data_IF_494954764915
#
_entry.id   IF_494954764915
#
_cell.length_a   1.000
_cell.length_b   1.000
_cell.length_c   1.000
_cell.angle_alpha   90.00
_cell.angle_beta   90.00
_cell.angle_gamma   90.00
#
_symmetry.space_group_name_H-M   'P 1'
#
loop_
_entity.id
_entity.type
_entity.pdbx_description
1 polymer ?
#
# COMPACT_ATOMS: atom_id res chain seq x y z
N UNK A 1 -30.38 -1.24 39.48
CA UNK A 1 -30.45 -2.03 37.65
C UNK A 1 -29.11 -2.38 37.46
N UNK A 2 -28.28 -2.99 38.12
CA UNK A 2 -26.48 -3.01 37.80
C UNK A 2 -26.30 -4.49 37.31
N UNK A 3 -27.30 -5.11 36.68
CA UNK A 3 -26.98 -6.56 36.60
C UNK A 3 -26.00 -6.04 34.76
N UNK A 4 -25.60 -5.11 34.29
CA UNK A 4 -25.90 -4.65 33.00
C UNK A 4 -24.25 -4.22 32.83
N UNK A 5 -24.23 -3.12 33.66
CA UNK A 5 -23.09 -2.46 33.96
C UNK A 5 -21.48 -2.80 33.65
N UNK A 6 -21.67 -3.72 34.74
CA UNK A 6 -20.23 -4.89 34.80
C UNK A 6 -19.31 -4.92 32.73
N UNK A 7 -20.74 -5.96 32.17
CA UNK A 7 -20.27 -6.04 30.74
C UNK A 7 -20.29 -5.35 30.04
N UNK A 8 -20.72 -3.65 30.25
CA UNK A 8 -20.88 -2.89 29.17
C UNK A 8 -19.18 -2.32 29.82
N UNK A 9 -18.82 -1.97 30.67
CA UNK A 9 -17.03 -1.57 30.74
C UNK A 9 -16.43 -2.40 30.29
N UNK A 10 -16.66 -3.53 30.31
CA UNK A 10 -15.62 -4.56 29.80
C UNK A 10 -15.50 -4.62 27.79
N UNK A 11 -16.97 -4.55 27.69
CA UNK A 11 -16.93 -4.25 25.87
C UNK A 11 -16.03 -3.16 25.68
N UNK A 12 -16.07 -1.91 26.10
CA UNK A 12 -15.81 -0.64 26.10
C UNK A 12 -14.08 -1.06 26.16
N UNK A 13 -13.48 -1.69 27.04
CA UNK A 13 -12.30 -1.49 27.25
C UNK A 13 -11.70 -2.58 26.36
N UNK A 14 -12.34 -3.38 25.90
CA UNK A 14 -12.14 -4.15 24.88
C UNK A 14 -11.87 -3.56 23.46
N UNK A 15 -13.26 -2.58 22.94
CA UNK A 15 -12.96 -1.62 21.80
C UNK A 15 -11.61 -0.59 21.97
N UNK A 16 -11.13 -0.27 23.00
CA UNK A 16 -10.40 0.54 23.61
C UNK A 16 -8.88 -0.24 22.90
N UNK A 17 -8.81 -1.62 23.34
CA UNK A 17 -7.33 -2.14 23.13
C UNK A 17 -7.20 -2.59 21.70
N UNK A 18 -8.62 -2.85 20.87
CA UNK A 18 -8.55 -2.88 19.75
C UNK A 18 -8.60 -1.89 18.75
N UNK A 19 -8.70 -0.64 19.30
CA UNK A 19 -8.55 0.69 18.42
C UNK A 19 -7.32 0.89 18.50
N UNK A 20 -6.44 0.46 19.87
CA UNK A 20 -4.82 0.55 20.18
C UNK A 20 -4.32 -0.18 19.06
N UNK A 21 -4.54 -1.70 19.31
CA UNK A 21 -3.92 -2.66 18.15
C UNK A 21 -4.01 -2.42 16.49
N UNK A 22 -4.86 -1.76 16.23
CA UNK A 22 -5.50 -1.05 15.00
C UNK A 22 -4.67 0.41 14.85
N UNK A 23 -4.68 0.99 15.71
CA UNK A 23 -3.76 2.31 15.19
C UNK A 23 -1.83 1.46 15.11
N UNK A 24 -1.51 1.22 16.21
CA UNK A 24 -0.23 0.82 15.85
C UNK A 24 0.24 0.27 14.70
N UNK A 25 -0.82 -0.59 14.23
CA UNK A 25 -0.74 -1.48 12.60
C UNK A 25 -0.75 -0.43 11.27
N UNK A 26 -1.66 0.78 12.02
CA UNK A 26 -1.46 0.92 10.66
C UNK A 26 -0.13 2.59 10.76
N UNK A 27 -0.07 2.70 12.45
CA UNK A 27 1.79 3.34 11.96
C UNK A 27 2.96 2.46 11.92
N UNK A 28 2.86 1.25 12.13
CA UNK A 28 3.49 0.50 11.47
C UNK A 28 3.86 0.12 9.72
N UNK A 29 2.46 0.41 9.13
CA UNK A 29 2.50 0.96 7.52
C UNK A 29 3.20 1.83 7.12
N UNK A 30 2.94 2.97 7.77
CA UNK A 30 3.75 3.88 7.27
C UNK A 30 5.28 3.94 6.70
N UNK A 31 6.00 2.96 7.65
CA UNK A 31 7.23 2.59 7.10
C UNK A 31 7.58 1.79 6.03
N UNK A 32 7.17 0.85 5.99
CA UNK A 32 6.83 -0.44 4.81
C UNK A 32 6.18 0.63 3.66
N UNK A 33 5.56 1.79 3.63
CA UNK A 33 4.91 1.97 2.44
C UNK A 33 5.86 2.92 2.05
N UNK A 34 6.98 4.05 2.56
CA UNK A 34 7.71 4.74 2.23
C UNK A 34 8.86 4.33 1.26
N UNK A 35 9.40 3.12 2.05
CA UNK A 35 10.24 2.12 1.24
C UNK A 35 9.69 1.89 -0.18
N UNK A 36 8.09 1.36 -0.05
CA UNK A 36 7.87 1.10 -1.77
C UNK A 36 8.10 2.12 -2.60
N UNK A 37 7.51 3.27 -2.12
CA UNK A 37 7.41 4.59 -2.75
C UNK A 37 8.71 5.00 -3.42
N UNK A 38 9.57 4.80 -2.87
CA UNK A 38 10.79 4.65 -2.75
C UNK A 38 11.15 4.60 -3.90
N UNK A 39 11.39 2.91 -4.15
CA UNK A 39 11.82 1.72 -4.76
C UNK A 39 10.62 1.92 -6.22
N UNK A 40 9.57 2.77 -5.87
CA UNK A 40 8.55 2.81 -7.19
C UNK A 40 8.87 4.26 -7.92
N UNK A 41 9.66 5.41 -7.20
CA UNK A 41 10.31 6.26 -8.21
C UNK A 41 11.48 5.90 -8.95
N UNK A 42 12.71 4.86 -8.75
CA UNK A 42 13.59 4.56 -8.98
C UNK A 42 12.95 3.57 -10.00
N UNK A 43 11.80 3.05 -10.19
CA UNK A 43 11.46 2.25 -11.46
C UNK A 43 10.65 3.11 -12.80
N UNK A 44 9.93 4.35 -12.32
CA UNK A 44 9.33 5.04 -12.97
C UNK A 44 10.59 5.57 -13.76
N UNK A 45 11.66 5.93 -13.48
CA UNK A 45 13.20 6.69 -14.20
C UNK A 45 13.38 5.01 -14.83
N UNK A 46 13.26 4.35 -14.30
CA UNK A 46 14.09 3.21 -15.08
C UNK A 46 13.19 2.92 -16.77
N UNK A 47 11.80 3.00 -16.49
CA UNK A 47 11.28 2.29 -17.99
C UNK A 47 11.22 3.35 -18.78
N UNK A 48 11.33 5.25 -18.32
CA UNK A 48 11.34 5.99 -19.45
C UNK A 48 13.23 5.96 -19.94
N UNK A 49 14.05 5.43 -19.29
CA UNK A 49 15.49 5.04 -20.00
C UNK A 49 15.12 3.99 -20.75
N UNK A 50 14.47 2.78 -20.25
CA UNK A 50 14.27 1.78 -21.65
C UNK A 50 13.62 2.26 -22.30
N UNK A 51 12.47 2.72 -22.22
CA UNK A 51 11.55 3.43 -23.52
C UNK A 51 12.73 4.42 -25.03
N UNK A 52 13.31 5.10 -24.06
CA UNK A 52 14.44 5.54 -24.80
C UNK A 52 15.12 5.87 -25.42
N UNK A 53 16.04 4.46 -24.79
CA UNK A 53 16.94 3.13 -25.84
C UNK A 53 16.61 2.34 -26.69
N UNK A 54 15.38 1.79 -26.25
CA UNK A 54 14.60 1.13 -27.01
C UNK A 54 14.56 1.93 -28.39
N UNK A 55 13.88 3.20 -28.77
CA UNK A 55 14.05 3.76 -30.01
C UNK A 55 14.64 4.11 -30.74
N UNK A 56 15.32 4.14 -29.98
CA UNK A 56 16.91 4.56 -30.12
C UNK A 56 17.62 3.57 -31.41
N UNK A 57 17.29 2.42 -30.84
CA UNK A 57 17.50 0.98 -31.72
C UNK A 57 17.03 0.36 -32.70
N UNK A 58 15.34 0.81 -32.43
CA UNK A 58 14.51 0.65 -33.51
C UNK A 58 14.85 1.32 -34.99
N UNK A 59 15.54 2.81 -34.46
CA UNK A 59 16.10 3.64 -36.10
C UNK A 59 17.17 3.12 -36.08
N UNK A 60 18.06 1.97 -35.84
CA UNK A 60 18.58 1.52 -36.14
C UNK A 60 18.56 0.40 -37.12
N UNK A 61 18.66 0.57 -38.87
CA UNK A 61 18.08 -0.76 -39.61
C UNK A 61 19.13 -1.94 -39.56
N UNK A 62 18.10 -3.00 -39.41
CA UNK A 62 19.20 -4.28 -39.49
C UNK A 62 19.85 -4.67 -40.66
N UNK A 63 19.86 -4.52 -41.66
CA UNK A 63 19.85 -5.01 -43.24
C UNK A 63 21.23 -4.24 -43.67
N UNK A 64 21.75 -3.36 -43.23
CA UNK A 64 23.07 -3.52 -43.68
C UNK A 64 24.66 -3.44 -42.35
N UNK A 65 24.33 -4.65 -41.54
CA UNK A 65 25.21 -4.75 -40.52
C UNK A 65 25.87 -5.75 -40.97
N UNK A 66 27.31 -6.11 -40.99
CA UNK A 66 28.06 -7.64 -41.09
C UNK A 66 28.10 -8.34 -39.57
N UNK A 67 28.65 -9.72 -39.99
CA UNK A 67 28.91 -10.23 -38.77
C UNK A 67 29.42 -9.84 -37.72
N UNK A 68 30.66 -9.18 -37.82
CA UNK A 68 31.53 -8.96 -36.73
C UNK A 68 31.04 -7.26 -36.12
N UNK A 69 30.09 -6.82 -36.73
CA UNK A 69 29.27 -5.28 -36.46
C UNK A 69 27.80 -6.19 -35.21
N UNK A 70 27.21 -6.92 -35.88
CA UNK A 70 26.15 -7.75 -34.89
C UNK A 70 27.00 -8.00 -33.42
N UNK A 71 28.00 -9.10 -33.71
CA UNK A 71 28.56 -9.70 -32.67
C UNK A 71 29.06 -8.75 -31.47
N UNK A 72 29.75 -7.48 -31.99
CA UNK A 72 29.83 -6.37 -31.21
C UNK A 72 28.82 -5.13 -30.60
N UNK A 73 27.63 -5.63 -31.38
CA UNK A 73 26.47 -4.96 -30.66
C UNK A 73 25.64 -5.97 -29.90
N UNK A 74 25.69 -7.21 -30.03
CA UNK A 74 25.34 -8.35 -29.06
C UNK A 74 25.90 -8.42 -27.93
N UNK A 75 27.38 -7.82 -27.90
CA UNK A 75 28.43 -8.03 -26.66
C UNK A 75 27.96 -6.71 -25.55
N UNK A 76 27.62 -5.93 -26.81
CA UNK A 76 26.92 -4.07 -25.62
C UNK A 76 25.92 -4.54 -25.57
N UNK A 77 24.68 -5.04 -26.06
CA UNK A 77 23.61 -5.08 -25.37
C UNK A 77 23.29 -6.60 -24.64
N UNK A 78 23.78 -7.71 -24.60
CA UNK A 78 23.50 -8.19 -23.57
C UNK A 78 23.97 -8.09 -22.25
N UNK A 79 24.83 -7.27 -21.59
CA UNK A 79 24.79 -6.63 -20.51
C UNK A 79 23.51 -6.14 -20.06
N UNK A 80 23.45 -5.04 -21.29
CA UNK A 80 22.45 -4.28 -21.11
C UNK A 80 21.06 -4.91 -20.49
N UNK A 81 20.47 -6.83 -21.31
CA UNK A 81 19.50 -7.27 -21.33
C UNK A 81 19.59 -8.30 -20.14
N UNK A 82 20.44 -8.21 -19.55
CA UNK A 82 20.77 -8.84 -18.16
C UNK A 82 20.21 -8.04 -17.13
N UNK A 83 21.09 -6.69 -16.76
CA UNK A 83 20.62 -5.41 -16.48
C UNK A 83 18.74 -5.40 -15.90
N UNK A 84 18.77 -4.90 -16.80
CA UNK A 84 17.09 -4.64 -17.72
C UNK A 84 16.28 -5.82 -16.88
N UNK A 85 16.95 -7.56 -16.76
CA UNK A 85 15.81 -8.64 -16.62
C UNK A 85 15.99 -8.54 -15.16
N UNK A 86 17.22 -8.37 -14.36
CA UNK A 86 17.43 -7.95 -12.83
C UNK A 86 16.02 -6.96 -12.35
N UNK A 87 16.49 -5.41 -12.99
CA UNK A 87 15.57 -4.88 -12.71
C UNK A 87 14.00 -5.21 -12.71
N UNK A 88 13.32 -5.84 -14.03
CA UNK A 88 12.15 -6.28 -14.04
C UNK A 88 11.75 -7.16 -12.98
N UNK A 89 12.51 -8.09 -12.37
CA UNK A 89 12.47 -8.89 -11.04
C UNK A 89 12.20 -7.93 -9.73
N UNK A 90 12.70 -6.58 -9.59
CA UNK A 90 12.90 -5.84 -8.77
C UNK A 90 11.77 -5.23 -8.50
N UNK A 91 11.02 -4.81 -9.72
CA UNK A 91 9.56 -4.26 -9.99
C UNK A 91 8.52 -5.42 -9.88
N UNK A 92 8.66 -6.27 -10.06
CA UNK A 92 7.93 -7.35 -9.84
C UNK A 92 7.03 -7.47 -8.26
N UNK A 93 8.66 -7.49 -7.48
CA UNK A 93 8.63 -7.74 -6.26
C UNK A 93 8.20 -6.61 -5.25
N UNK A 94 8.33 -5.02 -6.11
CA UNK A 94 7.48 -3.94 -5.24
C UNK A 94 5.60 -4.03 -5.64
N UNK A 95 5.11 -4.74 -6.65
CA UNK A 95 3.83 -4.85 -7.03
C UNK A 95 3.51 -5.67 -6.10
N UNK A 96 4.22 -7.40 -6.10
CA UNK A 96 3.52 -8.27 -4.86
C UNK A 96 3.47 -7.88 -3.23
N UNK A 97 4.79 -6.54 -3.26
CA UNK A 97 4.88 -6.49 -1.86
C UNK A 97 3.22 -5.48 -1.95
N UNK A 98 3.15 -4.67 -2.46
CA UNK A 98 1.78 -3.74 -2.21
C UNK A 98 0.93 -4.16 -2.38
N UNK A 99 0.44 -5.59 -3.50
CA UNK A 99 -0.60 -5.99 -3.30
C UNK A 99 -1.12 -7.20 -1.62
N UNK A 100 -0.45 -7.62 -1.11
CA UNK A 100 -0.01 -7.65 0.07
C UNK A 100 -0.22 -6.53 1.10
N UNK A 101 0.04 -5.12 0.96
CA UNK A 101 -0.30 -4.17 1.40
C UNK A 101 -1.83 -3.98 1.51
N UNK A 102 -2.23 -4.09 0.12
CA UNK A 102 -4.23 -3.93 0.23
C UNK A 102 -4.66 -4.79 0.95
N UNK A 103 -3.95 -6.24 0.95
CA UNK A 103 -4.79 -7.77 1.50
C UNK A 103 -4.73 -7.19 3.30
N UNK A 104 -3.75 -6.23 3.91
CA UNK A 104 -3.57 -6.19 5.29
C UNK A 104 -4.36 -5.12 5.41
N UNK A 105 -4.36 -3.47 4.57
CA UNK A 105 -5.35 -2.74 4.64
C UNK A 105 -6.87 -3.19 4.84
N UNK A 106 -7.44 -4.04 3.79
CA UNK A 106 -8.63 -4.78 3.83
C UNK A 106 -8.95 -5.00 4.99
N UNK A 107 -7.70 -6.46 5.45
CA UNK A 107 -8.11 -6.59 6.57
C UNK A 107 -8.37 -5.97 8.50
N UNK A 108 -7.64 -4.46 7.96
CA UNK A 108 -7.50 -3.41 8.90
C UNK A 108 -9.30 -2.70 8.93
N UNK A 109 -9.78 -2.72 7.60
CA UNK A 109 -11.12 -2.18 7.26
C UNK A 109 -11.97 -2.79 7.79
N UNK A 110 -12.11 -4.05 7.95
CA UNK A 110 -13.29 -5.19 8.53
C UNK A 110 -13.13 -5.21 10.32
N UNK A 111 -12.15 -4.38 10.64
CA UNK A 111 -12.06 -4.30 11.96
C UNK A 111 -12.63 -2.69 12.59
N UNK A 112 -12.39 -2.18 11.48
CA UNK A 112 -12.88 -0.87 11.80
C UNK A 112 -14.61 -0.65 11.76
N UNK A 113 -14.73 -1.42 10.73
CA UNK A 113 -16.50 -1.36 10.44
C UNK A 113 -16.99 -2.32 11.65
N UNK A 114 -16.36 -3.23 11.99
CA UNK A 114 -16.59 -4.10 13.60
C UNK A 114 -16.70 -3.19 14.84
N UNK A 115 -16.09 -2.14 14.59
CA UNK A 115 -16.05 -0.96 16.01
C UNK A 115 -16.65 0.15 15.87
N UNK A 116 -17.33 0.24 14.41
CA UNK A 116 -18.19 1.05 13.84
C UNK A 116 -19.33 0.74 14.30
N UNK A 117 -19.69 -0.68 14.36
CA UNK A 117 -20.82 -1.25 14.59
C UNK A 117 -20.99 -1.31 16.15
N UNK A 118 -20.40 -1.76 16.68
CA UNK A 118 -20.22 -1.55 18.43
C UNK A 118 -20.14 -0.71 19.18
N UNK A 119 -19.51 0.12 18.62
CA UNK A 119 -19.59 1.66 18.81
C UNK A 119 -21.05 2.22 19.23
N UNK A 120 -21.69 2.17 18.12
CA UNK A 120 -23.20 2.65 17.64
C UNK A 120 -24.40 1.83 18.77
N UNK A 121 -23.41 0.39 19.12
CA UNK A 121 -24.28 -0.57 19.65
C UNK A 121 -24.30 0.04 21.21
N UNK A 122 -23.26 0.53 21.48
CA UNK A 122 -22.89 1.12 22.54
C UNK A 122 -23.51 2.75 23.03
N UNK A 123 -24.07 3.65 21.95
CA UNK A 123 -24.70 4.83 22.01
C UNK A 123 -26.01 3.89 22.70
N UNK A 124 -26.41 3.05 21.79
CA UNK A 124 -27.83 2.85 22.12
C UNK A 124 -28.26 2.14 23.38
N UNK A 125 -27.10 1.57 24.06
CA UNK A 125 -27.45 0.91 25.67
C UNK A 125 -27.21 2.07 26.47
N UNK A 126 -26.39 2.74 26.17
CA UNK A 126 -25.32 3.65 27.43
C UNK A 126 -26.25 4.44 28.16
N UNK A 127 -26.13 3.96 29.55
CA UNK A 127 -26.60 5.30 30.37
C UNK A 127 -26.14 6.64 30.39
N UNK A 128 -27.05 7.04 31.07
CA UNK A 128 -25.79 8.90 30.98
C UNK A 128 -24.89 9.05 31.49
N UNK A 129 -24.07 8.03 32.14
CA UNK A 129 -22.59 8.62 32.90
C UNK A 129 -21.66 7.57 31.72
N UNK A 130 -21.95 7.36 31.36
CA UNK A 130 -20.98 6.52 30.09
C UNK A 130 -21.14 7.22 28.81
N UNK A 131 -21.77 8.01 28.52
CA UNK A 131 -21.61 8.81 27.32
C UNK A 131 -20.61 10.05 27.26
N UNK A 132 -19.76 10.27 28.71
CA UNK A 132 -18.63 11.16 27.96
C UNK A 132 -17.58 10.46 27.28
N UNK A 133 -17.08 8.98 28.02
CA UNK A 133 -16.45 7.79 27.97
C UNK A 133 -17.01 7.51 26.09
N UNK A 134 -18.16 7.03 25.63
CA UNK A 134 -18.20 6.87 24.87
C UNK A 134 -18.20 7.54 23.44
N UNK A 135 -18.53 9.29 24.16
CA UNK A 135 -17.69 10.59 23.11
C UNK A 135 -16.38 10.59 22.78
N UNK A 136 -15.55 10.08 23.90
CA UNK A 136 -14.18 10.37 23.67
C UNK A 136 -14.05 9.11 22.73
N UNK A 137 -14.07 7.84 22.98
CA UNK A 137 -14.03 6.87 21.85
C UNK A 137 -14.54 6.95 21.34
N UNK A 138 -15.20 7.78 20.36
CA UNK A 138 -15.90 7.58 18.84
C UNK A 138 -15.27 8.75 18.57
N UNK A 139 -14.49 9.74 19.06
CA UNK A 139 -13.48 10.96 18.01
C UNK A 139 -12.28 9.96 18.24
N UNK A 140 -11.64 8.98 19.06
CA UNK A 140 -10.65 8.44 18.81
C UNK A 140 -10.62 7.13 17.28
N UNK A 141 -11.89 7.06 17.01
CA UNK A 141 -12.32 6.32 16.27
C UNK A 141 -12.22 6.91 14.83
N UNK A 142 -12.91 8.29 15.08
CA UNK A 142 -12.84 8.76 14.02
C UNK A 142 -11.41 9.32 13.15
N UNK A 143 -10.83 9.52 14.25
CA UNK A 143 -8.98 9.83 14.20
C UNK A 143 -8.51 8.79 13.25
N UNK A 144 -8.92 7.46 13.91
CA UNK A 144 -8.21 6.00 13.25
C UNK A 144 -9.35 5.94 12.01
N UNK A 145 -10.24 6.25 11.86
CA UNK A 145 -10.81 5.94 10.41
C UNK A 145 -10.43 7.21 9.46
N UNK A 146 -9.91 8.30 9.57
CA UNK A 146 -8.98 9.43 8.56
C UNK A 146 -7.79 8.99 8.36
N UNK A 147 -7.14 8.47 9.47
CA UNK A 147 -5.52 8.07 9.90
C UNK A 147 -5.73 6.69 8.26
N UNK A 148 -6.61 5.66 8.31
CA UNK A 148 -7.17 4.84 7.71
C UNK A 148 -7.38 4.98 6.18
N UNK A 149 -8.03 5.89 6.09
CA UNK A 149 -8.63 6.47 4.33
C UNK A 149 -7.21 6.85 3.68
N UNK A 150 -6.35 7.78 4.66
CA UNK A 150 -5.34 8.55 3.90
C UNK A 150 -4.84 7.19 3.40
N UNK A 151 -4.16 6.31 4.15
CA UNK A 151 -3.12 5.26 3.78
C UNK A 151 -3.60 4.65 2.82
N UNK A 152 -5.55 3.92 2.71
CA UNK A 152 -5.80 3.60 1.56
C UNK A 152 -5.85 3.85 0.42
N UNK A 153 -5.99 5.54 0.17
CA UNK A 153 -5.68 6.46 -0.86
C UNK A 153 -4.58 6.26 -1.50
N UNK A 154 -3.44 6.66 -0.51
CA UNK A 154 -2.21 6.62 -1.02
C UNK A 154 -1.82 5.19 -1.48
N UNK A 155 -2.23 4.26 -0.96
CA UNK A 155 -2.17 2.55 -1.59
C UNK A 155 -2.69 2.77 -3.00
N UNK A 156 -3.60 2.83 -3.34
CA UNK A 156 -4.51 2.64 -4.69
C UNK A 156 -3.74 4.15 -5.25
N UNK A 157 -3.51 5.09 -5.22
CA UNK A 157 -2.38 5.47 -6.37
C UNK A 157 -1.24 5.61 -6.53
N UNK A 158 -0.42 4.73 -5.57
CA UNK A 158 1.17 4.17 -5.87
C UNK A 158 0.63 2.43 -6.80
N UNK A 159 -0.36 2.25 -6.51
CA UNK A 159 -1.04 0.86 -7.05
C UNK A 159 -1.40 1.41 -8.20
N UNK A 160 -1.70 2.24 -8.99
CA UNK A 160 -2.39 2.77 -10.23
C UNK A 160 -1.28 3.24 -11.04
N UNK A 161 -0.06 3.77 -10.77
CA UNK A 161 1.02 4.95 -11.08
C UNK A 161 2.16 3.69 -11.26
N UNK A 162 2.04 2.91 -10.55
CA UNK A 162 2.97 1.26 -11.29
C UNK A 162 2.41 0.60 -12.39
N UNK A 163 1.16 0.36 -12.20
CA UNK A 163 0.59 -0.16 -13.39
C UNK A 163 1.01 0.51 -14.58
N UNK A 164 0.55 1.79 -14.47
CA UNK A 164 0.46 2.39 -15.48
C UNK A 164 1.95 2.54 -16.47
N UNK A 165 2.92 2.92 -15.21
CA UNK A 165 4.21 2.29 -15.55
C UNK A 165 4.86 0.98 -16.24
N UNK A 166 4.03 0.41 -15.80
CA UNK A 166 4.44 -1.51 -16.63
C UNK A 166 3.56 -1.23 -17.81
N UNK A 167 2.41 -0.49 -18.00
CA UNK A 167 1.60 -0.62 -19.34
C UNK A 167 2.54 0.02 -20.67
N UNK A 168 3.69 0.88 -19.92
CA UNK A 168 4.48 1.95 -21.42
C UNK A 168 5.23 0.95 -21.36
N UNK A 169 6.01 -0.18 -20.96
CA UNK A 169 6.78 -1.20 -21.07
C UNK A 169 6.84 -1.90 -22.28
#
# INVERSE_FOLDING_TARGET
MPQYEEPLIEVIENVKREMTSIQERIKGYHFGFRELNQKREEFEEYIEFIAKRTEKLKAVRPNDCSEEEYSSFTEIVKPHLNYYEEKIKAANSVVDRLQESTNFLSGIKKRINKIAGILKLLESLSEEHLREDLRALRQKFQDIEGDFEAKDQECRELTKSINDACERL
#
